data_IF_569128113083
#
_entry.id   IF_569128113083
#
_cell.length_a   1.000
_cell.length_b   1.000
_cell.length_c   1.000
_cell.angle_alpha   90.00
_cell.angle_beta   90.00
_cell.angle_gamma   90.00
#
_symmetry.space_group_name_H-M   'P 1'
#
loop_
_entity.id
_entity.type
_entity.pdbx_description
1 polymer ?
#
# COMPACT_ATOMS: atom_id res chain seq x y z
N UNK A 1 -38.96 -2.64 -36.83
CA UNK A 1 -37.22 -3.00 -37.15
C UNK A 1 -37.98 -3.47 -38.62
N UNK A 2 -37.17 -3.36 -39.41
CA UNK A 2 -37.19 -4.14 -40.39
C UNK A 2 -36.19 -5.42 -41.10
N UNK A 3 -37.09 -6.29 -41.22
CA UNK A 3 -36.86 -7.49 -42.29
C UNK A 3 -35.43 -7.49 -43.04
N UNK A 4 -34.34 -7.65 -42.18
CA UNK A 4 -33.35 -7.50 -44.03
C UNK A 4 -31.65 -6.98 -43.51
N UNK A 5 -31.76 -5.71 -42.53
CA UNK A 5 -30.35 -5.24 -42.23
C UNK A 5 -30.21 -6.44 -40.83
N UNK A 6 -28.55 -6.62 -40.65
CA UNK A 6 -28.07 -7.29 -39.81
C UNK A 6 -28.26 -6.15 -38.10
N UNK A 7 -28.69 -7.00 -37.08
CA UNK A 7 -29.84 -6.61 -36.46
C UNK A 7 -28.24 -5.70 -35.47
N UNK A 8 -28.33 -4.12 -35.64
CA UNK A 8 -27.83 -3.31 -35.12
C UNK A 8 -26.23 -3.99 -34.02
N UNK A 9 -25.05 -4.18 -34.25
CA UNK A 9 -24.15 -4.74 -33.46
C UNK A 9 -24.44 -4.52 -32.70
N UNK A 10 -24.43 -5.13 -31.02
CA UNK A 10 -24.26 -4.89 -29.51
C UNK A 10 -23.42 -3.48 -29.27
N UNK A 11 -23.24 -2.47 -29.38
CA UNK A 11 -22.63 -1.77 -29.19
C UNK A 11 -21.74 -2.16 -27.99
N UNK A 12 -20.69 -2.46 -27.99
CA UNK A 12 -20.05 -2.89 -26.63
C UNK A 12 -19.99 -1.72 -25.87
N UNK A 13 -20.46 -0.40 -25.91
CA UNK A 13 -20.06 0.47 -24.66
C UNK A 13 -18.82 1.28 -24.46
N UNK A 14 -17.88 0.15 -25.58
CA UNK A 14 -16.74 0.94 -25.58
C UNK A 14 -15.96 2.31 -26.81
N UNK A 15 -14.95 2.47 -26.60
CA UNK A 15 -14.67 3.88 -27.12
C UNK A 15 -12.86 3.66 -27.39
N UNK A 16 -12.92 3.95 -28.73
CA UNK A 16 -11.88 3.72 -29.47
C UNK A 16 -10.86 4.69 -29.31
N UNK A 17 -9.55 4.88 -28.28
CA UNK A 17 -8.43 5.96 -27.91
C UNK A 17 -7.24 5.80 -28.18
N UNK A 18 -6.25 6.01 -28.61
CA UNK A 18 -5.09 5.97 -29.12
C UNK A 18 -4.76 4.37 -29.46
N UNK A 19 -5.78 3.58 -29.95
CA UNK A 19 -5.06 2.71 -31.54
C UNK A 19 -5.71 1.82 -30.19
N UNK A 20 -6.40 1.64 -28.72
CA UNK A 20 -7.07 0.93 -27.81
C UNK A 20 -7.89 0.77 -27.71
N UNK A 21 -9.06 0.08 -27.43
CA UNK A 21 -10.40 -0.39 -26.82
C UNK A 21 -10.32 -0.02 -25.80
N UNK A 22 -11.35 1.39 -25.18
CA UNK A 22 -11.01 1.61 -23.61
C UNK A 22 -13.06 1.64 -23.16
N UNK A 23 -12.97 1.13 -22.00
CA UNK A 23 -14.49 1.02 -21.20
C UNK A 23 -15.13 2.51 -21.20
N UNK A 24 -14.20 3.66 -20.64
CA UNK A 24 -14.85 4.86 -20.58
C UNK A 24 -14.65 5.59 -21.13
N UNK A 25 -15.85 6.50 -21.51
CA UNK A 25 -15.38 8.08 -22.11
C UNK A 25 -14.75 9.37 -21.89
N UNK A 26 -13.16 9.56 -22.97
CA UNK A 26 -12.45 10.53 -22.27
C UNK A 26 -13.71 11.67 -22.38
N UNK A 27 -14.29 12.43 -21.13
CA UNK A 27 -15.02 13.28 -20.67
C UNK A 27 -14.17 14.59 -21.12
N UNK A 28 -13.00 15.05 -19.84
CA UNK A 28 -12.63 16.23 -19.40
C UNK A 28 -10.88 15.92 -19.37
N UNK A 29 -10.19 15.08 -20.63
CA UNK A 29 -8.82 15.16 -20.54
C UNK A 29 -8.51 15.80 -22.00
N UNK A 30 -7.09 15.46 -21.78
CA UNK A 30 -5.95 15.88 -23.29
C UNK A 30 -6.26 14.97 -24.39
N UNK A 31 -6.83 15.03 -25.42
CA UNK A 31 -6.60 14.19 -26.96
C UNK A 31 -5.90 13.22 -26.31
N UNK A 32 -4.65 13.34 -26.14
CA UNK A 32 -3.35 12.46 -25.34
C UNK A 32 -3.23 11.84 -24.28
N UNK A 33 -4.44 11.50 -23.59
CA UNK A 33 -4.64 11.47 -21.83
C UNK A 33 -5.80 10.37 -22.11
N UNK A 34 -5.66 8.93 -21.22
CA UNK A 34 -7.23 8.77 -21.08
C UNK A 34 -7.08 8.01 -19.70
N UNK A 35 -8.22 7.86 -19.02
CA UNK A 35 -7.77 7.62 -17.47
C UNK A 35 -7.20 6.04 -17.20
N UNK A 36 -7.70 5.26 -18.45
CA UNK A 36 -7.04 3.75 -18.32
C UNK A 36 -5.78 3.35 -18.71
N UNK A 37 -5.73 4.42 -19.94
CA UNK A 37 -3.87 4.36 -20.44
C UNK A 37 -2.58 5.02 -20.10
N UNK A 38 -3.14 6.11 -19.46
CA UNK A 38 -2.31 6.68 -18.47
C UNK A 38 -1.72 6.45 -17.56
N UNK A 39 -0.80 6.08 -17.01
CA UNK A 39 -0.22 5.39 -16.04
C UNK A 39 -0.62 6.31 -14.69
N UNK A 40 -0.82 5.96 -13.60
CA UNK A 40 -1.11 7.02 -12.47
C UNK A 40 -0.44 7.83 -12.03
N UNK A 41 -0.14 9.21 -11.86
CA UNK A 41 0.89 9.92 -11.31
C UNK A 41 1.61 9.62 -10.78
N UNK A 42 3.01 9.39 -10.82
CA UNK A 42 4.23 9.43 -9.64
C UNK A 42 3.72 9.71 -8.56
N UNK A 43 3.84 9.21 -7.19
CA UNK A 43 4.00 8.99 -5.80
C UNK A 43 5.00 10.70 -5.74
N UNK A 44 4.87 11.68 -5.20
CA UNK A 44 5.19 12.58 -4.82
C UNK A 44 6.63 11.87 -4.14
N UNK A 45 8.16 12.34 -4.20
CA UNK A 45 8.67 11.98 -2.82
C UNK A 45 8.57 12.80 -1.69
N UNK A 46 8.95 11.95 -0.74
CA UNK A 46 8.48 12.55 0.65
C UNK A 46 9.97 13.87 0.73
N UNK A 47 9.04 14.85 1.03
CA UNK A 47 9.49 16.50 1.65
C UNK A 47 10.60 15.80 2.73
N UNK A 48 11.75 16.90 2.82
CA UNK A 48 12.44 16.93 4.02
C UNK A 48 11.79 16.70 5.72
N UNK A 49 10.78 17.67 5.28
CA UNK A 49 9.55 17.62 6.61
C UNK A 49 8.94 16.19 6.84
N UNK A 50 8.44 15.38 5.80
CA UNK A 50 7.98 14.46 6.18
C UNK A 50 8.99 12.95 6.60
N UNK A 51 10.67 13.36 6.08
CA UNK A 51 11.52 12.37 6.26
C UNK A 51 11.49 12.62 7.42
N UNK A 52 11.86 13.96 8.32
CA UNK A 52 11.91 14.55 9.44
C UNK A 52 11.09 13.86 10.55
N UNK A 53 9.76 13.89 10.12
CA UNK A 53 8.37 13.35 10.71
C UNK A 53 8.65 12.26 10.82
N UNK A 54 8.80 11.27 9.63
CA UNK A 54 8.93 9.64 9.97
C UNK A 54 10.32 9.45 10.93
N UNK A 55 11.30 10.11 11.46
CA UNK A 55 12.11 9.75 11.67
C UNK A 55 12.02 9.90 13.32
N UNK A 56 11.71 11.05 13.98
CA UNK A 56 10.89 11.42 15.01
C UNK A 56 9.99 10.58 15.53
N UNK A 57 8.58 9.83 14.35
CA UNK A 57 7.79 8.76 14.93
C UNK A 57 8.69 7.37 14.86
N UNK A 58 9.85 7.63 14.73
CA UNK A 58 10.44 5.86 14.56
C UNK A 58 11.28 6.33 15.79
N UNK A 59 12.02 6.83 16.15
CA UNK A 59 12.93 7.29 17.35
C UNK A 59 11.86 7.35 18.69
N UNK A 60 10.67 7.79 18.46
CA UNK A 60 9.41 8.10 19.56
C UNK A 60 9.04 6.26 19.91
N UNK A 61 8.90 6.12 18.85
CA UNK A 61 8.63 3.98 18.99
C UNK A 61 9.67 3.50 19.58
N UNK A 62 11.00 3.65 18.96
CA UNK A 62 12.39 2.78 19.87
C UNK A 62 11.79 3.05 21.04
N UNK A 63 12.35 4.33 21.80
CA UNK A 63 12.13 4.73 22.91
C UNK A 63 11.19 4.07 23.54
N UNK A 64 9.76 3.99 23.49
CA UNK A 64 8.94 3.79 23.76
C UNK A 64 8.65 2.12 24.57
N UNK A 65 8.83 1.36 23.30
CA UNK A 65 9.53 -0.34 23.37
C UNK A 65 10.44 -0.12 24.08
N UNK A 66 11.72 0.53 24.69
CA UNK A 66 12.90 0.13 25.23
C UNK A 66 11.94 0.36 26.66
N UNK A 67 11.80 1.41 26.89
CA UNK A 67 10.83 1.98 28.08
C UNK A 67 9.40 0.88 28.70
N UNK A 68 9.08 0.60 27.78
CA UNK A 68 8.02 -0.89 28.11
C UNK A 68 8.65 -2.35 28.32
N UNK A 69 9.85 -2.73 27.54
CA UNK A 69 10.93 -3.53 27.65
C UNK A 69 11.24 -3.52 29.35
N UNK A 70 12.35 -2.42 29.82
CA UNK A 70 12.69 -1.95 30.29
C UNK A 70 11.63 -2.67 32.08
N UNK A 71 11.13 -1.90 31.97
CA UNK A 71 9.80 -1.61 33.19
C UNK A 71 8.61 -2.96 32.89
N UNK A 72 8.95 -4.05 32.13
CA UNK A 72 7.83 -5.46 31.83
C UNK A 72 6.39 -4.51 31.75
N UNK A 73 6.21 -3.44 30.91
CA UNK A 73 4.86 -2.83 30.73
C UNK A 73 4.68 -3.13 29.81
N UNK A 74 3.18 -3.69 28.74
CA UNK A 74 2.58 -3.93 27.91
C UNK A 74 2.23 -2.45 26.86
N UNK A 75 1.50 -2.56 25.94
CA UNK A 75 1.16 -1.95 24.80
C UNK A 75 -0.07 -1.09 25.12
N UNK A 76 -0.88 -1.79 26.19
CA UNK A 76 -1.67 -1.14 27.39
C UNK A 76 -1.77 -0.33 28.69
N UNK A 77 -0.41 -0.02 29.23
CA UNK A 77 0.19 0.04 30.30
C UNK A 77 0.35 -0.89 31.59
N UNK A 78 0.01 -2.24 31.41
CA UNK A 78 -0.22 -3.13 32.67
C UNK A 78 1.05 -3.82 32.56
N UNK A 79 1.75 -4.07 34.21
CA UNK A 79 2.31 -4.89 34.43
C UNK A 79 2.64 -6.37 33.83
N UNK A 80 4.23 -6.41 33.06
CA UNK A 80 4.05 -8.01 32.37
C UNK A 80 5.06 -8.57 33.37
N UNK A 81 4.60 -9.94 33.98
CA UNK A 81 5.55 -10.73 34.54
C UNK A 81 6.68 -11.07 33.67
N UNK A 82 7.50 -10.35 33.97
CA UNK A 82 8.93 -10.96 32.61
C UNK A 82 8.81 -11.95 33.24
N UNK A 83 8.63 -13.27 31.57
CA UNK A 83 8.61 -14.62 31.77
C UNK A 83 10.29 -14.70 31.80
N UNK A 84 11.23 -15.39 33.24
CA UNK A 84 12.62 -15.82 33.03
C UNK A 84 13.27 -16.48 32.29
N UNK A 85 14.22 -15.59 31.59
CA UNK A 85 15.10 -16.30 30.08
C UNK A 85 15.02 -17.73 30.62
N UNK A 86 14.48 -18.23 29.25
CA UNK A 86 14.85 -19.71 29.41
C UNK A 86 16.65 -19.73 28.86
N UNK A 87 17.35 -20.60 29.85
CA UNK A 87 18.71 -20.70 29.68
C UNK A 87 18.78 -21.64 27.96
N UNK A 88 19.55 -21.09 26.54
CA UNK A 88 19.88 -21.73 26.26
C UNK A 88 20.64 -22.73 26.20
N UNK A 89 20.25 -23.90 26.27
CA UNK A 89 20.03 -25.37 26.04
C UNK A 89 21.76 -25.66 25.43
N UNK A 90 23.29 -26.12 26.30
CA UNK A 90 24.29 -26.33 25.75
C UNK A 90 24.59 -27.37 25.21
N UNK A 91 24.70 -26.54 23.58
CA UNK A 91 24.79 -28.30 22.81
C UNK A 91 26.38 -29.01 23.07
N UNK A 92 25.88 -30.03 23.70
CA UNK A 92 27.29 -30.94 24.17
C UNK A 92 27.90 -31.81 23.10
N UNK A 93 28.93 -30.88 22.56
CA UNK A 93 29.05 -32.04 21.12
C UNK A 93 29.81 -32.48 21.78
N UNK A 94 29.54 -34.32 21.37
CA UNK A 94 29.86 -35.61 21.61
C UNK A 94 30.55 -36.20 21.58
N UNK A 95 31.97 -36.99 22.03
CA UNK A 95 33.00 -36.79 22.28
C UNK A 95 33.34 -38.27 20.08
#
# INVERSE_FOLDING_TARGET
FRDGYPRRLPDKGTFWHMGKEVKKRAKRMRWYDHPELTPPKPKRRPTKSDVEAATDRQAGRITDLRYRDRWGVDERGFRTVKARKRKPERKTLAP
#
